data_IF_127543727807
#
_entry.id   IF_127543727807
#
_cell.length_a   1.000
_cell.length_b   1.000
_cell.length_c   1.000
_cell.angle_alpha   90.00
_cell.angle_beta   90.00
_cell.angle_gamma   90.00
#
_symmetry.space_group_name_H-M   'P 1'
#
loop_
_entity.id
_entity.type
_entity.pdbx_description
1 polymer ?
#
# COMPACT_ATOMS: atom_id res chain seq x y z
N UNK A 1 10.37 6.44 -4.55
CA UNK A 1 8.84 6.16 -4.72
C UNK A 1 8.13 6.76 -3.57
N UNK A 2 7.14 6.65 -4.05
CA UNK A 2 6.11 7.54 -3.11
C UNK A 2 4.76 6.70 -2.78
N UNK A 3 3.69 6.87 -1.58
CA UNK A 3 2.39 6.56 -1.67
C UNK A 3 1.59 8.17 -1.75
N UNK A 4 0.75 7.84 -2.93
CA UNK A 4 -0.62 9.12 -3.04
C UNK A 4 -2.03 8.77 -2.58
N UNK A 5 -2.44 9.36 -2.04
CA UNK A 5 -4.12 9.24 -1.47
C UNK A 5 -4.52 10.21 -2.56
N UNK A 6 -5.72 9.55 -2.56
CA UNK A 6 -6.54 10.19 -4.06
C UNK A 6 -7.97 9.74 -4.09
N UNK A 7 -8.60 10.94 -3.35
CA UNK A 7 -9.81 10.44 -3.36
C UNK A 7 -11.24 10.93 -4.66
N UNK A 8 -11.76 9.74 -4.78
CA UNK A 8 -12.55 9.94 -5.72
C UNK A 8 -14.05 9.83 -5.48
N UNK A 9 -14.78 10.82 -5.80
CA UNK A 9 -16.28 11.20 -5.55
C UNK A 9 -16.94 11.58 -6.86
N UNK A 10 -18.34 10.84 -7.45
CA UNK A 10 -18.77 10.88 -8.38
C UNK A 10 -18.15 10.44 -9.59
N UNK A 11 -17.08 9.55 -9.13
CA UNK A 11 -16.14 9.30 -10.41
C UNK A 11 -14.90 10.15 -10.77
N UNK A 12 -15.40 11.68 -10.37
CA UNK A 12 -13.82 12.32 -10.41
C UNK A 12 -13.51 12.09 -9.00
N UNK A 13 -11.80 12.92 -9.67
CA UNK A 13 -10.72 12.76 -8.82
C UNK A 13 -11.10 14.32 -7.77
N UNK A 14 -11.45 14.22 -6.52
CA UNK A 14 -11.80 15.33 -5.75
C UNK A 14 -10.15 16.28 -5.48
N UNK A 15 -9.59 17.02 -6.39
CA UNK A 15 -8.11 17.50 -6.20
C UNK A 15 -7.95 18.29 -4.96
N UNK A 16 -8.77 18.83 -4.27
CA UNK A 16 -8.08 19.32 -3.16
C UNK A 16 -7.56 18.13 -1.96
N UNK A 17 -8.04 17.10 -2.11
CA UNK A 17 -8.02 16.27 -1.11
C UNK A 17 -6.81 15.20 -2.08
N UNK A 18 -5.94 15.48 -3.00
CA UNK A 18 -4.93 14.57 -3.34
C UNK A 18 -3.53 14.79 -2.84
N UNK A 19 -3.08 13.85 -2.44
CA UNK A 19 -2.37 14.16 -1.38
C UNK A 19 -0.89 13.08 -1.74
N UNK A 20 0.63 13.25 -0.87
CA UNK A 20 1.69 12.90 -1.39
C UNK A 20 2.36 12.54 -0.22
N UNK A 21 2.75 11.50 -0.11
CA UNK A 21 3.62 11.08 1.26
C UNK A 21 5.32 10.48 0.49
N UNK A 22 6.43 10.74 0.98
CA UNK A 22 7.43 10.60 0.72
C UNK A 22 7.71 9.62 1.93
N UNK A 23 7.30 8.49 1.43
CA UNK A 23 7.32 7.20 2.33
C UNK A 23 6.64 6.13 1.56
N UNK A 24 7.53 4.91 0.95
CA UNK A 24 6.91 3.66 0.67
C UNK A 24 7.84 2.49 0.51
N UNK A 25 7.87 1.69 -0.58
CA UNK A 25 8.72 0.22 0.08
C UNK A 25 9.89 0.36 -0.44
N UNK A 26 10.45 1.63 -0.58
CA UNK A 26 11.89 2.01 -0.88
C UNK A 26 12.62 1.97 0.69
N UNK A 27 11.67 2.57 1.17
CA UNK A 27 11.79 3.09 3.19
C UNK A 27 11.77 1.88 3.69
N UNK A 28 11.33 0.61 3.61
CA UNK A 28 10.82 -0.54 4.25
C UNK A 28 11.96 -1.09 3.97
N UNK A 29 13.04 -1.08 2.28
CA UNK A 29 13.53 -2.09 2.23
C UNK A 29 15.06 -1.17 2.61
N UNK A 30 15.28 -0.29 2.47
CA UNK A 30 16.09 0.65 2.98
C UNK A 30 16.93 0.28 4.57
N UNK A 31 15.33 0.15 5.74
CA UNK A 31 15.28 -0.62 6.77
C UNK A 31 16.06 -1.70 7.00
N UNK A 32 15.01 -2.58 6.30
CA UNK A 32 15.62 -4.19 6.10
C UNK A 32 17.34 -4.11 6.26
N UNK A 33 17.78 -3.75 4.73
CA UNK A 33 18.86 -3.46 4.73
C UNK A 33 19.83 -2.73 5.44
N UNK A 34 19.46 -1.94 6.10
CA UNK A 34 20.30 -1.60 8.20
C UNK A 34 20.41 -2.21 8.67
N UNK A 35 19.44 -3.01 9.16
CA UNK A 35 19.33 -4.55 9.48
C UNK A 35 20.35 -5.49 9.20
N UNK A 36 20.20 -5.76 8.41
CA UNK A 36 20.75 -6.99 7.85
C UNK A 36 22.72 -6.33 7.97
N UNK A 37 22.07 -5.10 7.63
CA UNK A 37 24.05 -4.87 7.71
C UNK A 37 24.48 -4.88 9.18
N UNK A 38 23.77 -4.67 9.72
CA UNK A 38 23.98 -4.84 11.26
C UNK A 38 24.10 -6.17 11.53
N UNK A 39 23.77 -7.17 11.23
CA UNK A 39 24.22 -8.63 11.53
C UNK A 39 24.93 -9.14 10.66
N UNK A 40 25.82 -8.54 9.93
CA UNK A 40 27.04 -8.66 9.12
C UNK A 40 26.60 -9.34 7.47
N UNK A 41 25.47 -8.82 7.01
CA UNK A 41 24.91 -9.55 5.79
C UNK A 41 25.36 -7.85 4.98
N UNK A 42 25.87 -7.64 3.83
CA UNK A 42 25.74 -6.63 3.20
C UNK A 42 25.20 -6.67 1.59
N UNK A 43 24.02 -5.78 1.13
CA UNK A 43 23.64 -6.01 -0.26
C UNK A 43 23.97 -5.20 -0.94
N UNK A 44 25.16 -5.04 -1.90
CA UNK A 44 25.45 -3.83 -3.04
C UNK A 44 24.51 -4.29 -4.39
N UNK A 45 24.60 -5.39 -5.01
CA UNK A 45 24.15 -5.55 -6.37
C UNK A 45 22.71 -5.44 -6.29
N UNK A 46 22.28 -5.39 -7.55
CA UNK A 46 20.85 -5.14 -8.15
C UNK A 46 20.29 -6.86 -7.74
N UNK A 47 21.26 -7.21 -7.57
CA UNK A 47 20.27 -9.32 -7.86
C UNK A 47 20.58 -9.02 -6.15
N UNK A 48 20.99 -8.95 -5.42
CA UNK A 48 21.25 -8.59 -3.86
C UNK A 48 19.87 -8.21 -3.32
N UNK A 49 19.65 -7.08 -3.68
CA UNK A 49 18.74 -6.27 -3.62
C UNK A 49 17.20 -6.64 -3.95
N UNK A 50 17.45 -7.46 -4.55
CA UNK A 50 16.17 -8.10 -5.04
C UNK A 50 15.85 -9.53 -4.18
N UNK A 51 16.81 -9.87 -3.56
CA UNK A 51 16.97 -11.13 -2.61
C UNK A 51 16.39 -10.21 -1.66
N UNK A 52 16.21 -8.83 -1.38
CA UNK A 52 16.05 -8.27 -0.17
C UNK A 52 14.32 -7.93 -0.24
N UNK A 53 14.06 -7.44 -1.76
CA UNK A 53 12.35 -7.68 -1.79
C UNK A 53 11.94 -9.05 -1.60
N UNK A 54 12.46 -9.99 -1.53
CA UNK A 54 11.54 -11.50 -1.83
C UNK A 54 11.92 -11.75 -0.13
N UNK A 55 13.13 -11.59 0.56
CA UNK A 55 13.15 -11.82 2.07
C UNK A 55 11.45 -10.84 2.75
N UNK A 56 11.07 -9.28 2.81
CA UNK A 56 10.40 -9.06 2.97
C UNK A 56 9.12 -9.35 2.44
N UNK A 57 8.76 -10.31 1.60
CA UNK A 57 7.38 -10.44 1.36
C UNK A 57 7.29 -11.88 1.62
N UNK A 58 8.26 -12.55 1.93
CA UNK A 58 8.43 -13.92 3.12
C UNK A 58 8.17 -13.94 4.35
N UNK A 59 8.85 -12.80 4.96
CA UNK A 59 9.48 -12.92 6.18
C UNK A 59 8.37 -11.67 6.89
N UNK A 60 8.31 -10.48 6.36
CA UNK A 60 8.04 -9.26 6.82
C UNK A 60 6.44 -9.47 7.14
N UNK A 61 6.12 -8.86 8.22
CA UNK A 61 4.24 -8.69 8.18
C UNK A 61 3.89 -7.56 9.69
N UNK A 62 2.86 -6.86 9.29
CA UNK A 62 2.76 -5.25 10.33
C UNK A 62 1.98 -6.06 11.56
N UNK A 63 2.63 -5.36 12.33
CA UNK A 63 2.23 -5.45 13.49
C UNK A 63 1.07 -4.71 14.39
N UNK A 64 -0.03 -5.25 14.89
CA UNK A 64 -1.06 -4.73 15.42
C UNK A 64 -0.99 -4.32 16.09
N UNK A 65 0.07 -3.90 16.95
CA UNK A 65 -0.09 -3.29 18.63
C UNK A 65 1.60 -3.28 18.48
N UNK A 66 2.47 -2.65 17.85
CA UNK A 66 3.83 -2.48 18.41
C UNK A 66 4.73 -2.73 19.10
N UNK A 67 4.32 -2.16 20.39
CA UNK A 67 4.46 -2.35 21.92
C UNK A 67 4.34 -3.81 22.57
N UNK A 68 3.38 -3.91 22.04
CA UNK A 68 2.87 -5.37 22.77
C UNK A 68 4.30 -6.22 21.52
N UNK A 69 3.70 -6.13 20.18
CA UNK A 69 4.36 -7.19 19.70
C UNK A 69 6.03 -6.94 20.44
N UNK A 70 6.78 -5.48 20.43
CA UNK A 70 8.24 -5.71 20.95
C UNK A 70 8.35 -6.60 21.95
N UNK A 71 7.45 -6.38 23.25
CA UNK A 71 7.20 -7.31 24.14
C UNK A 71 7.02 -9.21 24.24
N UNK A 72 7.32 -9.75 23.53
CA UNK A 72 6.77 -10.69 23.26
C UNK A 72 8.84 -11.54 23.07
N UNK A 73 8.20 -12.49 23.56
CA UNK A 73 10.16 -13.38 23.31
C UNK A 73 10.46 -13.54 22.06
N UNK A 74 11.67 -12.78 22.14
CA UNK A 74 12.37 -12.55 20.44
C UNK A 74 12.61 -14.55 20.11
N UNK A 75 12.87 -15.39 20.44
CA UNK A 75 12.45 -16.71 20.74
C UNK A 75 11.43 -17.23 19.45
N UNK A 76 10.29 -16.49 20.15
CA UNK A 76 9.57 -17.09 18.91
C UNK A 76 9.19 -16.16 17.41
N UNK A 77 9.61 -14.87 17.48
CA UNK A 77 9.83 -13.65 16.74
C UNK A 77 10.99 -14.55 15.21
N UNK A 78 12.34 -14.84 15.58
CA UNK A 78 13.04 -15.41 15.20
C UNK A 78 12.47 -16.48 14.18
N UNK A 79 12.49 -15.69 12.86
CA UNK A 79 12.99 -16.63 11.49
C UNK A 79 14.33 -16.40 10.98
N UNK A 80 14.36 -17.90 10.12
CA UNK A 80 15.53 -18.32 9.43
C UNK A 80 14.91 -18.08 8.08
N UNK A 81 16.00 -17.31 6.74
CA UNK A 81 15.94 -17.30 5.79
C UNK A 81 17.08 -17.60 5.05
N UNK A 82 16.95 -18.58 3.72
CA UNK A 82 18.19 -19.29 3.06
C UNK A 82 18.39 -18.22 2.28
N UNK A 83 19.99 -17.19 2.03
CA UNK A 83 20.59 -16.92 0.61
C UNK A 83 20.53 -17.37 -0.17
N UNK A 84 20.58 -16.73 -1.35
CA UNK A 84 21.13 -17.52 -2.50
C UNK A 84 22.27 -18.19 -2.27
N UNK A 85 23.66 -17.50 -1.74
CA UNK A 85 25.25 -18.04 -1.17
C UNK A 85 24.61 -18.84 -0.26
N UNK A 86 24.36 -19.22 0.01
CA UNK A 86 23.92 -20.60 1.35
C UNK A 86 23.88 -19.84 2.73
N UNK A 87 24.24 -18.72 2.53
CA UNK A 87 23.93 -18.14 4.33
C UNK A 87 22.63 -18.34 4.67
N UNK A 88 22.55 -18.45 6.30
CA UNK A 88 21.28 -17.67 6.49
C UNK A 88 21.27 -16.55 7.68
N UNK A 89 20.25 -15.77 7.04
CA UNK A 89 19.79 -14.56 8.06
C UNK A 89 18.50 -14.88 9.09
N UNK A 90 18.97 -14.53 10.21
CA UNK A 90 17.83 -14.92 10.86
C UNK A 90 17.51 -13.16 11.18
N UNK A 91 16.07 -13.20 11.20
CA UNK A 91 15.44 -12.21 12.02
C UNK A 91 14.41 -11.66 12.97
N UNK A 92 14.07 -11.38 13.78
CA UNK A 92 13.17 -11.38 14.97
C UNK A 92 12.35 -10.38 14.57
N UNK A 93 12.50 -9.15 15.93
CA UNK A 93 11.73 -7.88 15.37
C UNK A 93 12.19 -7.15 14.43
N UNK A 94 13.10 -7.31 13.84
CA UNK A 94 13.52 -6.28 12.51
C UNK A 94 12.37 -6.90 11.88
N UNK A 95 11.69 -7.91 11.66
CA UNK A 95 10.30 -8.45 10.64
C UNK A 95 9.06 -7.58 10.34
N UNK A 96 8.90 -6.96 11.67
CA UNK A 96 7.30 -5.94 11.84
C UNK A 96 7.96 -4.85 12.20
N UNK A 97 9.30 -4.34 12.29
CA UNK A 97 9.79 -2.94 12.85
C UNK A 97 10.29 -2.24 11.37
N UNK A 98 10.33 -3.02 10.50
CA UNK A 98 11.16 -2.76 8.73
C UNK A 98 9.01 -1.92 8.54
N UNK A 99 8.31 -2.54 9.05
CA UNK A 99 6.72 -1.96 8.41
C UNK A 99 5.98 -0.89 9.27
N UNK A 100 6.77 -0.57 10.57
CA UNK A 100 6.06 0.10 11.65
C UNK A 100 6.54 1.71 10.94
N UNK A 101 7.79 2.02 10.50
CA UNK A 101 8.11 3.27 9.89
C UNK A 101 6.65 3.93 9.09
N UNK A 102 6.10 2.93 8.64
CA UNK A 102 4.86 2.96 7.03
C UNK A 102 3.34 3.93 8.06
N UNK A 103 3.60 3.29 9.69
CA UNK A 103 2.47 4.11 10.49
C UNK A 103 3.23 5.09 11.40
N UNK A 104 4.56 4.96 11.93
CA UNK A 104 4.82 5.90 12.86
C UNK A 104 6.74 5.72 11.80
N UNK A 105 6.58 6.76 11.15
CA UNK A 105 7.94 7.55 10.42
C UNK A 105 8.75 7.55 11.49
N UNK A 106 8.43 8.11 12.81
CA UNK A 106 9.64 8.79 14.06
C UNK A 106 10.20 7.67 14.26
N UNK A 107 10.18 6.15 14.44
CA UNK A 107 11.10 5.10 14.42
C UNK A 107 11.94 5.00 13.81
N UNK A 108 11.83 5.69 12.34
CA UNK A 108 13.50 5.97 11.43
C UNK A 108 13.84 6.86 11.85
N UNK A 109 13.38 7.76 12.44
CA UNK A 109 13.83 9.31 12.37
C UNK A 109 13.62 10.33 11.30
N UNK A 110 12.27 9.75 10.59
CA UNK A 110 11.57 10.55 10.04
C UNK A 110 10.85 11.52 10.79
N UNK A 111 10.70 12.87 10.30
CA UNK A 111 9.62 13.81 10.57
C UNK A 111 8.76 14.14 9.74
N UNK A 112 8.02 13.10 9.42
CA UNK A 112 7.33 12.75 8.43
C UNK A 112 5.66 12.55 8.70
N UNK A 113 4.65 12.77 8.48
CA UNK A 113 3.33 11.67 9.07
C UNK A 113 3.20 10.27 8.41
N UNK A 114 2.65 9.47 9.56
CA UNK A 114 2.24 8.29 8.56
C UNK A 114 1.72 8.19 7.52
N UNK A 115 1.12 7.11 6.95
CA UNK A 115 0.47 6.97 6.03
C UNK A 115 -1.12 6.68 6.27
N UNK A 116 -1.80 6.92 7.78
CA UNK A 116 -3.17 6.92 8.46
C UNK A 116 -3.24 8.53 8.79
N UNK A 117 -1.96 9.23 9.12
CA UNK A 117 -2.77 10.71 9.53
C UNK A 117 -2.66 11.22 8.45
N UNK A 118 -1.81 10.78 7.24
CA UNK A 118 -2.01 11.46 6.33
C UNK A 118 -2.93 11.60 5.44
N UNK A 119 -3.48 10.18 5.43
CA UNK A 119 -4.66 10.07 4.79
C UNK A 119 -6.06 11.04 5.47
N UNK A 120 -5.74 10.58 6.99
CA UNK A 120 -6.85 11.22 7.92
C UNK A 120 -7.08 13.28 7.26
N UNK A 121 -5.70 13.57 7.19
CA UNK A 121 -5.52 15.17 7.09
C UNK A 121 -6.18 15.17 5.69
N UNK A 122 -5.98 14.30 4.82
CA UNK A 122 -6.49 14.34 3.29
C UNK A 122 -7.80 14.35 3.54
N UNK A 123 -8.41 13.82 4.26
CA UNK A 123 -9.58 13.45 4.52
C UNK A 123 -10.42 14.98 5.00
N UNK A 124 -9.36 15.36 5.46
CA UNK A 124 -10.10 16.82 6.67
C UNK A 124 -10.27 18.37 5.55
N UNK A 125 -9.52 17.78 4.26
CA UNK A 125 -9.51 18.99 2.98
C UNK A 125 -10.61 18.96 2.50
N UNK A 126 -11.66 17.24 2.11
CA UNK A 126 -12.74 17.25 1.63
C UNK A 126 -14.29 17.73 2.19
N UNK A 127 -14.95 18.16 1.59
CA UNK A 127 -16.26 18.31 1.86
C UNK A 127 -16.92 17.52 3.30
N UNK A 128 -16.99 18.01 4.28
CA UNK A 128 -18.02 16.79 5.44
C UNK A 128 -18.89 16.14 4.82
N UNK A 129 -19.56 15.96 3.71
CA UNK A 129 -20.87 15.33 3.20
C UNK A 129 -20.12 14.10 2.42
N UNK A 130 -19.16 14.56 1.78
CA UNK A 130 -18.30 13.53 0.88
C UNK A 130 -17.78 12.60 2.08
N UNK A 131 -16.73 13.35 2.82
CA UNK A 131 -16.19 12.57 3.51
C UNK A 131 -16.45 11.35 4.48
N UNK A 132 -17.92 11.37 5.03
CA UNK A 132 -18.23 10.22 6.05
C UNK A 132 -18.18 9.13 4.56
N UNK A 133 -18.56 8.71 3.18
CA UNK A 133 -18.73 8.05 2.58
C UNK A 133 -17.08 7.29 1.62
N UNK A 134 -16.23 8.41 1.66
CA UNK A 134 -14.55 8.42 1.90
C UNK A 134 -14.44 7.31 2.84
N UNK A 135 -14.62 7.55 3.53
CA UNK A 135 -14.16 6.83 4.81
C UNK A 135 -14.78 5.48 4.69
N UNK A 136 -15.95 5.08 4.28
CA UNK A 136 -16.78 3.51 3.77
C UNK A 136 -15.90 3.04 3.06
N UNK A 137 -14.88 3.17 2.10
CA UNK A 137 -14.78 3.20 1.07
C UNK A 137 -12.87 3.24 0.56
N UNK A 138 -12.55 2.95 1.45
CA UNK A 138 -10.86 2.65 1.16
C UNK A 138 -10.50 1.83 0.85
N UNK A 139 -10.03 1.64 -0.93
CA UNK A 139 -9.00 0.89 -1.70
C UNK A 139 -7.69 1.16 -1.47
N UNK A 140 -7.15 -0.04 -1.21
CA UNK A 140 -5.75 -0.03 -0.73
C UNK A 140 -5.27 -0.68 -2.14
N UNK A 141 -4.27 -0.12 -2.71
CA UNK A 141 -3.38 -0.78 -3.46
C UNK A 141 -1.75 -0.35 -3.92
N UNK A 142 -1.04 -1.56 -3.64
CA UNK A 142 0.45 -1.47 -4.02
C UNK A 142 0.89 -2.38 -3.58
N UNK A 143 2.56 -3.04 -3.70
CA UNK A 143 3.26 -4.56 -3.06
C UNK A 143 3.50 -4.44 -1.22
N UNK A 144 3.30 -3.41 -1.01
CA UNK A 144 3.20 -3.05 0.76
C UNK A 144 2.50 -3.17 1.34
N UNK A 145 1.07 -3.11 0.56
CA UNK A 145 -0.52 -3.36 1.21
C UNK A 145 -0.81 -4.94 0.86
N UNK A 146 0.13 -5.79 0.25
CA UNK A 146 0.20 -7.39 0.70
C UNK A 146 0.58 -7.55 2.00
N UNK A 147 1.74 -7.11 2.53
CA UNK A 147 2.07 -7.82 3.85
C UNK A 147 0.84 -8.08 4.76
N UNK A 148 1.25 -9.17 5.27
CA UNK A 148 0.47 -9.57 6.20
C UNK A 148 0.21 -8.84 7.19
N UNK A 149 -1.15 -8.68 7.59
CA UNK A 149 -1.44 -7.85 9.20
C UNK A 149 -1.80 -6.36 8.62
N UNK A 150 -1.12 -5.54 7.03
CA UNK A 150 -1.55 -4.64 7.13
C UNK A 150 -2.67 -3.41 6.93
N UNK A 151 -3.38 -4.31 6.33
CA UNK A 151 -5.13 -4.15 6.12
C UNK A 151 -5.63 -4.12 7.27
N UNK A 152 -5.32 -5.28 8.18
CA UNK A 152 -6.45 -5.16 9.90
C UNK A 152 -5.91 -3.95 10.75
N UNK A 153 -4.51 -3.98 10.44
CA UNK A 153 -3.59 -2.34 10.89
C UNK A 153 -4.24 -1.34 10.70
N UNK A 154 -4.57 -0.90 9.15
CA UNK A 154 -5.27 -0.08 8.41
C UNK A 154 -6.29 0.34 9.17
N UNK A 155 -7.30 -1.03 9.06
CA UNK A 155 -8.76 -0.61 9.37
C UNK A 155 -9.03 -0.38 10.89
N UNK A 156 -8.04 -0.90 11.81
CA UNK A 156 -7.70 -0.83 12.85
C UNK A 156 -7.58 0.75 13.66
N UNK A 157 -6.50 1.37 12.90
CA UNK A 157 -6.08 2.70 12.89
C UNK A 157 -7.09 3.95 12.34
N UNK A 158 -7.69 3.66 10.98
CA UNK A 158 -8.95 4.56 10.64
C UNK A 158 -9.86 4.38 11.25
N UNK A 159 -10.41 3.66 11.95
CA UNK A 159 -11.82 3.00 12.97
C UNK A 159 -11.33 4.01 14.02
N UNK A 160 -10.18 3.85 14.68
CA UNK A 160 -10.36 5.28 15.75
C UNK A 160 -9.94 6.49 15.47
N UNK A 161 -9.52 7.00 13.86
CA UNK A 161 -9.82 8.44 13.80
C UNK A 161 -11.21 8.71 13.17
N UNK A 162 -12.06 7.49 12.54
CA UNK A 162 -13.08 7.87 11.88
C UNK A 162 -13.77 8.49 13.07
N UNK A 163 -14.76 9.45 12.76
CA UNK A 163 -16.40 10.17 13.47
C UNK A 163 -17.11 8.75 13.68
N UNK A 164 -18.37 8.48 14.36
CA UNK A 164 -18.61 7.51 15.07
C UNK A 164 -19.85 7.29 13.94
N UNK A 165 -20.10 8.18 13.23
CA UNK A 165 -21.20 7.85 11.69
C UNK A 165 -20.50 7.46 11.00
N UNK A 166 -18.95 7.12 10.80
CA UNK A 166 -18.41 6.26 9.80
C UNK A 166 -17.85 4.76 10.17
N UNK A 167 -17.76 4.49 11.58
CA UNK A 167 -17.62 3.75 11.82
C UNK A 167 -17.53 2.23 11.67
N UNK A 168 -19.08 2.24 11.28
CA UNK A 168 -19.87 0.74 10.56
C UNK A 168 -19.69 0.26 9.14
N UNK A 169 -18.74 1.58 8.35
CA UNK A 169 -18.98 1.69 6.29
C UNK A 169 -17.70 1.07 6.52
N UNK A 170 -16.57 1.10 7.01
CA UNK A 170 -15.17 0.77 6.71
C UNK A 170 -15.07 -0.62 5.94
N UNK A 171 -15.01 -0.53 4.61
CA UNK A 171 -14.44 -1.28 3.47
C UNK A 171 -13.52 -1.60 2.88
N UNK A 172 -12.71 -1.91 3.39
CA UNK A 172 -11.50 -1.94 2.49
C UNK A 172 -11.21 -3.05 1.63
N UNK A 173 -11.10 -2.87 0.90
CA UNK A 173 -10.65 -3.79 -0.40
C UNK A 173 -9.61 -3.68 -0.83
N UNK A 174 -8.16 -4.77 -0.47
CA UNK A 174 -7.38 -4.93 -1.23
C UNK A 174 -7.28 -5.43 -2.61
N UNK A 175 -6.57 -4.39 -3.70
CA UNK A 175 -6.95 -5.08 -4.45
C UNK A 175 -5.55 -5.13 -5.37
N UNK A 176 -4.94 -6.20 -5.72
CA UNK A 176 -3.44 -6.93 -6.07
C UNK A 176 -2.95 -6.17 -7.58
N UNK A 177 -4.10 -5.82 -7.93
CA UNK A 177 -3.29 -5.33 -9.58
C UNK A 177 -3.36 -3.55 -9.67
N UNK A 178 -2.34 -3.23 -9.73
CA UNK A 178 -1.47 -2.36 -10.23
C UNK A 178 -0.46 -2.69 -11.45
N UNK A 179 -0.50 -3.97 -12.03
CA UNK A 179 0.08 -4.22 -13.39
C UNK A 179 -1.07 -3.60 -14.19
N UNK A 180 -0.65 -3.61 -15.30
CA UNK A 180 -1.45 -3.49 -16.78
C UNK A 180 -2.13 -1.96 -16.93
N UNK A 181 -0.88 -1.46 -17.13
CA UNK A 181 -1.69 -0.14 -18.53
C UNK A 181 -0.21 -0.30 -19.35
N UNK A 182 -0.26 -1.58 -19.47
CA UNK A 182 1.02 -2.01 -20.05
C UNK A 182 0.64 -3.49 -21.11
N UNK A 183 -0.37 -4.41 -20.71
CA UNK A 183 -0.83 -5.37 -21.49
C UNK A 183 -1.48 -6.69 -20.87
N UNK A 184 -3.06 -6.42 -21.43
CA UNK A 184 -4.14 -7.33 -21.38
C UNK A 184 -3.91 -8.35 -19.63
N UNK A 185 -5.75 -8.24 -19.19
CA UNK A 185 -6.08 -8.46 -18.40
C UNK A 185 -6.62 -10.03 -18.14
N UNK A 186 -6.95 -10.61 -16.66
CA UNK A 186 -8.28 -10.73 -16.49
C UNK A 186 -8.99 -10.51 -15.30
N UNK A 187 -9.87 -10.19 -14.89
CA UNK A 187 -11.16 -10.30 -14.86
C UNK A 187 -12.03 -11.39 -13.69
N UNK A 188 -12.88 -11.08 -13.01
CA UNK A 188 -14.16 -11.82 -12.23
C UNK A 188 -15.72 -11.32 -12.38
N UNK A 189 -15.46 -9.91 -12.03
CA UNK A 189 -16.81 -9.92 -12.17
C UNK A 189 -17.81 -8.88 -13.76
N UNK A 190 -16.87 -8.74 -14.29
CA UNK A 190 -16.94 -8.20 -15.67
C UNK A 190 -17.54 -8.97 -17.12
N UNK A 191 -17.08 -10.65 -16.49
CA UNK A 191 -17.69 -11.74 -17.49
C UNK A 191 -18.98 -11.80 -17.96
N UNK A 192 -20.02 -11.92 -16.53
CA UNK A 192 -20.75 -11.91 -16.76
C UNK A 192 -22.04 -11.58 -17.30
N UNK A 193 -21.29 -10.13 -17.36
CA UNK A 193 -22.28 -9.32 -18.48
C UNK A 193 -22.14 -9.10 -19.32
N UNK A 194 -20.59 -8.96 -20.40
CA UNK A 194 -20.18 -8.53 -21.32
C UNK A 194 -19.63 -10.12 -22.49
N UNK A 195 -20.69 -10.99 -22.51
CA UNK A 195 -20.84 -11.24 -23.66
C UNK A 195 -21.92 -11.42 -24.85
N UNK A 196 -22.18 -10.33 -25.14
CA UNK A 196 -22.99 -10.05 -26.01
C UNK A 196 -22.37 -8.92 -27.09
N UNK A 197 -21.68 -7.89 -27.16
CA UNK A 197 -21.44 -7.43 -28.42
C UNK A 197 -19.74 -6.73 -28.42
N UNK A 198 -19.43 -7.77 -29.24
CA UNK A 198 -17.49 -7.25 -29.65
C UNK A 198 -18.19 -6.50 -30.94
N UNK A 199 -17.78 -4.97 -30.97
CA UNK A 199 -17.12 -4.37 -32.14
C UNK A 199 -16.67 -3.05 -31.56
N UNK A 200 -15.40 -2.72 -31.86
CA UNK A 200 -14.82 -1.07 -32.75
C UNK A 200 -14.18 -0.66 -31.84
N UNK A 201 -12.92 -0.63 -31.87
CA UNK A 201 -11.98 0.24 -31.36
C UNK A 201 -11.98 1.73 -31.92
N UNK A 202 -12.11 2.96 -30.84
CA UNK A 202 -11.57 3.97 -30.97
C UNK A 202 -12.36 5.19 -29.71
N UNK A 203 -13.14 4.63 -29.04
CA UNK A 203 -13.97 4.81 -28.55
C UNK A 203 -13.44 4.89 -26.67
N UNK A 204 -12.45 4.17 -26.43
CA UNK A 204 -12.06 3.27 -24.88
C UNK A 204 -11.68 4.69 -24.29
N UNK A 205 -11.28 5.34 -23.95
CA UNK A 205 -10.47 6.05 -23.30
C UNK A 205 -11.31 7.07 -22.92
N UNK A 206 -12.55 7.09 -23.16
CA UNK A 206 -13.66 7.94 -23.08
C UNK A 206 -14.67 7.08 -22.10
N UNK A 207 -15.22 5.78 -22.48
CA UNK A 207 -15.88 5.31 -22.33
C UNK A 207 -15.33 4.71 -20.84
N UNK A 208 -14.32 4.54 -20.51
CA UNK A 208 -13.22 4.00 -18.97
C UNK A 208 -13.75 4.95 -18.28
N UNK A 209 -13.29 6.16 -18.64
CA UNK A 209 -13.37 7.28 -17.69
C UNK A 209 -14.56 7.18 -17.26
N UNK A 210 -15.90 7.48 -18.13
CA UNK A 210 -17.06 7.33 -17.94
C UNK A 210 -17.55 6.42 -17.03
N UNK A 211 -17.26 5.23 -17.15
CA UNK A 211 -17.98 4.03 -16.38
C UNK A 211 -17.18 3.93 -15.49
N UNK A 212 -15.81 4.44 -15.16
CA UNK A 212 -15.20 4.37 -14.28
C UNK A 212 -16.19 5.57 -13.11
N UNK A 213 -16.83 6.28 -13.52
CA UNK A 213 -17.67 7.94 -12.62
C UNK A 213 -18.76 7.35 -12.59
N UNK A 214 -19.56 5.87 -13.40
CA UNK A 214 -20.82 5.21 -13.11
C UNK A 214 -20.82 4.40 -12.26
N UNK A 215 -20.03 3.65 -11.88
CA UNK A 215 -19.65 2.52 -10.65
C UNK A 215 -19.56 2.81 -9.61
N UNK A 216 -18.83 3.29 -9.37
CA UNK A 216 -18.32 3.86 -7.90
C UNK A 216 -18.42 5.26 -7.35
N UNK A 217 -19.53 5.98 -7.22
CA UNK A 217 -19.25 7.35 -7.09
C UNK A 217 -18.75 7.88 -5.57
N UNK A 218 -18.19 7.10 -4.97
CA UNK A 218 -17.88 7.33 -3.75
C UNK A 218 -16.84 6.31 -3.03
N UNK A 219 -15.36 6.81 -3.54
CA UNK A 219 -14.40 5.88 -3.36
C UNK A 219 -13.10 6.40 -3.46
N UNK A 220 -12.43 6.40 -1.85
CA UNK A 220 -10.76 6.64 -2.12
C UNK A 220 -10.31 5.42 -3.20
N UNK A 221 -9.03 6.01 -4.01
CA UNK A 221 -8.05 5.20 -4.79
C UNK A 221 -6.90 5.54 -3.75
N UNK A 222 -6.37 4.72 -3.49
CA UNK A 222 -5.08 4.77 -2.39
C UNK A 222 -4.01 4.56 -3.71
N UNK A 223 -3.47 5.09 -4.39
CA UNK A 223 -2.67 4.78 -5.72
C UNK A 223 -1.34 4.96 -5.22
N UNK A 224 -0.61 3.68 -4.94
CA UNK A 224 0.80 3.96 -4.87
C UNK A 224 1.49 3.85 -6.40
N UNK A 225 2.00 4.92 -6.77
CA UNK A 225 2.76 4.87 -8.14
C UNK A 225 3.45 4.37 -8.58
N UNK A 226 3.98 3.29 -8.75
CA UNK A 226 5.17 2.57 -9.86
C UNK A 226 5.49 3.35 -10.93
N UNK A 227 6.31 4.46 -10.65
CA UNK A 227 7.02 5.07 -12.37
C UNK A 227 8.46 4.85 -11.85
N UNK A 228 9.06 3.53 -12.75
CA UNK A 228 10.23 3.62 -13.09
C UNK A 228 10.83 4.19 -14.10
N UNK A 229 10.94 5.02 -13.75
CA UNK A 229 11.37 5.87 -15.06
C UNK A 229 12.79 5.09 -15.59
N UNK A 230 12.36 4.95 -16.88
CA UNK A 230 12.92 4.60 -17.92
C UNK A 230 13.61 5.60 -18.98
N UNK A 231 14.08 5.90 -18.92
CA UNK A 231 14.84 7.16 -19.97
C UNK A 231 15.01 6.27 -21.55
N UNK A 232 13.81 6.06 -22.17
CA UNK A 232 14.22 6.32 -23.46
C UNK A 232 13.82 7.67 -24.41
N UNK A 233 14.67 8.50 -24.46
CA UNK A 233 15.36 9.73 -24.95
C UNK A 233 15.51 8.63 -26.50
N UNK A 234 15.19 9.70 -27.38
CA UNK A 234 16.40 9.66 -28.49
C UNK A 234 16.83 10.67 -28.46
#
# INVERSE_FOLDING_TARGET
>A
MFTQFVPVYEGSKVQVGVSRLELAGQDVNDSLEKFANTNGFTFKDYLEKETLADLKEKLCYVAQNYEEEKKKDANKLDKTFNLPDGKEIKLGVERFECAEQLFEPETCGKEIDGIIDRANDMLMHVDPDVRNELYGHIVLAGGNTMMPGFVERVKTEFTKLAPISAKDWILLHQKIEILLLGKEAPYLLVYQLLNQLVCQKMIMMTIIWVLSMQYAPKTIFLHLVFIHYYMLSK
#
